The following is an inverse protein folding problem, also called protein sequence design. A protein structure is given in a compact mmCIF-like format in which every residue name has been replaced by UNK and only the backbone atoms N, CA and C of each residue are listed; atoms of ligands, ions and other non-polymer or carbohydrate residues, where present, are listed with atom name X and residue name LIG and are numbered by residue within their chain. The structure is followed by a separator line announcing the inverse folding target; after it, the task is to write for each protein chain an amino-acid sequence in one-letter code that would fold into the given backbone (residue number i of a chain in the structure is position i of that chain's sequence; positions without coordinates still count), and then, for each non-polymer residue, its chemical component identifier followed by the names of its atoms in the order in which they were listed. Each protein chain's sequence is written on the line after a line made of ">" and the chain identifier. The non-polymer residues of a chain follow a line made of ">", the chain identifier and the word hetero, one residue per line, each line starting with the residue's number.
data_IF_713475397182
#
_entry.id   IF_713475397182
#
_cell.length_a   1.000
_cell.length_b   1.000
_cell.length_c   1.000
_cell.angle_alpha   90.00
_cell.angle_beta   90.00
_cell.angle_gamma   90.00
#
_symmetry.space_group_name_H-M   'P 1'
#
loop_
_entity.id
_entity.type
_entity.pdbx_description
1 polymer ?
#
# COMPACT_ATOMS: atom_id res chain seq x y z
N UNK A 1 -85.32 -28.72 -41.51
CA UNK A 1 -84.52 -28.92 -42.44
C UNK A 1 -83.49 -28.53 -42.34
N UNK A 2 -82.02 -29.59 -42.25
CA UNK A 2 -80.59 -29.25 -42.49
C UNK A 2 -80.21 -27.55 -42.22
N UNK A 3 -79.43 -27.47 -41.06
CA UNK A 3 -78.13 -26.66 -41.08
C UNK A 3 -76.95 -27.08 -41.28
N UNK A 4 -76.85 -26.41 -41.90
CA UNK A 4 -75.24 -26.77 -42.68
C UNK A 4 -73.78 -25.63 -41.98
N UNK A 5 -73.02 -26.04 -41.00
CA UNK A 5 -72.35 -25.52 -40.32
C UNK A 5 -70.96 -25.35 -41.80
N UNK A 6 -70.44 -24.13 -41.88
CA UNK A 6 -69.44 -23.62 -42.60
C UNK A 6 -68.31 -23.56 -41.60
N UNK A 7 -67.68 -24.51 -41.72
CA UNK A 7 -66.29 -25.05 -40.96
C UNK A 7 -65.31 -23.53 -41.30
N UNK A 8 -64.59 -23.15 -40.57
CA UNK A 8 -63.44 -22.51 -40.78
C UNK A 8 -62.40 -22.91 -41.32
N UNK A 9 -61.67 -22.79 -41.94
CA UNK A 9 -60.26 -22.94 -42.01
C UNK A 9 -59.36 -22.27 -41.73
N UNK A 10 -58.66 -22.63 -40.68
CA UNK A 10 -57.35 -22.01 -40.19
C UNK A 10 -56.36 -22.26 -40.98
N UNK A 11 -55.76 -21.09 -41.51
CA UNK A 11 -54.50 -21.14 -42.03
C UNK A 11 -53.25 -21.16 -41.52
N UNK A 12 -53.03 -22.45 -40.26
CA UNK A 12 -51.88 -22.37 -39.84
C UNK A 12 -50.65 -21.99 -40.90
N UNK A 13 -50.20 -20.86 -40.39
CA UNK A 13 -48.93 -20.39 -41.52
C UNK A 13 -47.99 -21.10 -40.47
N UNK A 14 -46.83 -22.24 -40.38
CA UNK A 14 -46.25 -21.92 -39.88
C UNK A 14 -45.21 -21.01 -40.34
N UNK A 15 -44.57 -19.83 -39.77
CA UNK A 15 -43.19 -19.36 -39.83
C UNK A 15 -42.27 -20.40 -39.69
N UNK A 16 -41.59 -20.30 -40.63
CA UNK A 16 -39.93 -21.18 -40.07
C UNK A 16 -39.44 -20.18 -39.71
N UNK A 17 -38.82 -19.95 -38.60
CA UNK A 17 -37.87 -18.91 -38.50
C UNK A 17 -36.56 -19.60 -38.53
N UNK A 18 -36.04 -19.27 -39.90
CA UNK A 18 -34.70 -19.33 -39.82
C UNK A 18 -33.73 -18.43 -39.61
N UNK A 19 -33.33 -18.78 -38.07
CA UNK A 19 -32.75 -17.84 -38.01
C UNK A 19 -31.13 -18.44 -38.60
N UNK A 20 -31.21 -17.37 -39.45
CA UNK A 20 -29.60 -17.27 -40.62
C UNK A 20 -28.75 -16.52 -39.72
N UNK A 21 -27.56 -17.30 -38.94
CA UNK A 21 -26.92 -16.05 -37.91
C UNK A 21 -25.94 -15.11 -38.91
N UNK A 22 -25.60 -13.90 -38.82
CA UNK A 22 -25.09 -13.62 -39.58
C UNK A 22 -24.18 -13.82 -40.10
N UNK A 23 -22.88 -14.74 -40.82
CA UNK A 23 -22.22 -15.25 -41.04
C UNK A 23 -20.59 -14.18 -41.14
N UNK A 24 -20.92 -12.99 -40.73
CA UNK A 24 -19.77 -12.29 -41.41
C UNK A 24 -19.16 -11.43 -40.41
N UNK A 25 -19.22 -11.83 -38.67
CA UNK A 25 -18.19 -11.78 -37.88
C UNK A 25 -18.07 -12.64 -37.02
N UNK A 26 -17.59 -13.36 -37.37
CA UNK A 26 -16.33 -14.82 -37.23
C UNK A 26 -15.13 -14.08 -37.37
N UNK A 27 -14.88 -13.79 -36.18
CA UNK A 27 -13.90 -13.66 -35.96
C UNK A 27 -12.65 -14.35 -36.75
N UNK A 28 -11.91 -13.91 -37.40
CA UNK A 28 -11.09 -14.69 -38.35
C UNK A 28 -10.06 -15.32 -37.50
N UNK A 29 -9.45 -14.62 -36.41
CA UNK A 29 -8.44 -15.01 -35.67
C UNK A 29 -9.15 -16.23 -34.29
N UNK A 30 -10.45 -16.00 -34.40
CA UNK A 30 -11.28 -17.13 -33.40
C UNK A 30 -10.68 -18.61 -33.79
N UNK A 31 -10.09 -19.21 -34.95
CA UNK A 31 -9.46 -20.56 -35.05
C UNK A 31 -8.10 -20.58 -35.63
N UNK A 32 -7.24 -19.54 -35.46
CA UNK A 32 -5.80 -19.50 -35.74
C UNK A 32 -4.95 -19.92 -34.62
N UNK A 33 -4.18 -20.84 -34.09
CA UNK A 33 -3.04 -20.96 -33.72
C UNK A 33 -1.82 -20.65 -34.16
N UNK A 34 -1.42 -19.30 -33.00
CA UNK A 34 -0.27 -18.77 -33.23
C UNK A 34 0.81 -19.30 -31.71
N UNK A 35 2.10 -19.60 -32.89
CA UNK A 35 3.26 -19.94 -31.33
C UNK A 35 3.06 -18.86 -30.49
N UNK A 36 4.31 -19.18 -29.61
CA UNK A 36 4.21 -18.42 -28.31
C UNK A 36 4.63 -17.10 -28.23
N UNK A 37 5.49 -16.96 -29.71
CA UNK A 37 5.92 -15.22 -30.24
C UNK A 37 5.35 -14.90 -31.33
N UNK A 38 4.27 -15.32 -31.70
CA UNK A 38 3.45 -14.21 -32.43
C UNK A 38 1.56 -14.35 -31.75
N UNK A 39 1.58 -13.56 -32.33
CA UNK A 39 0.25 -13.04 -32.69
C UNK A 39 -0.74 -13.38 -33.44
N UNK A 40 -2.10 -13.53 -33.39
CA UNK A 40 -2.88 -13.23 -34.95
C UNK A 40 -3.39 -12.20 -35.17
N UNK A 41 -3.07 -11.57 -36.66
CA UNK A 41 -3.42 -9.96 -37.15
C UNK A 41 -4.36 -10.64 -38.17
N UNK A 42 -5.55 -9.87 -38.33
CA UNK A 42 -6.01 -9.73 -39.38
C UNK A 42 -5.42 -8.87 -41.04
N UNK A 43 -4.30 -9.44 -41.99
CA UNK A 43 -3.84 -8.77 -42.69
C UNK A 43 -4.72 -8.75 -44.07
N UNK A 44 -4.63 -7.90 -44.79
CA UNK A 44 -5.50 -7.77 -46.02
C UNK A 44 -6.60 -8.74 -46.32
N UNK A 45 -7.93 -8.82 -44.75
CA UNK A 45 -8.36 -9.48 -44.50
C UNK A 45 -8.44 -11.54 -44.72
N UNK A 46 -7.09 -11.51 -44.80
CA UNK A 46 -6.81 -12.66 -44.27
C UNK A 46 -5.97 -12.94 -42.41
N UNK A 47 -6.53 -13.88 -41.76
CA UNK A 47 -5.74 -14.00 -40.66
C UNK A 47 -4.32 -14.59 -40.43
N UNK A 48 -3.30 -14.22 -40.07
CA UNK A 48 -1.84 -14.20 -40.26
C UNK A 48 -1.38 -14.06 -38.84
N UNK A 49 -0.60 -15.06 -38.15
CA UNK A 49 0.32 -14.97 -37.00
C UNK A 49 1.45 -14.32 -37.36
N UNK A 50 1.53 -12.95 -36.86
CA UNK A 50 2.97 -11.87 -37.19
C UNK A 50 3.66 -11.72 -36.09
N UNK A 51 4.78 -11.44 -36.07
CA UNK A 51 5.41 -11.76 -34.64
C UNK A 51 5.25 -10.78 -33.92
N UNK A 52 5.29 -10.56 -32.66
CA UNK A 52 4.79 -10.12 -31.89
C UNK A 52 5.64 -8.93 -31.47
N UNK A 53 5.60 -7.30 -31.92
CA UNK A 53 6.52 -6.69 -31.39
C UNK A 53 6.35 -6.14 -29.92
N UNK A 54 7.09 -6.92 -29.23
CA UNK A 54 7.62 -6.23 -27.75
C UNK A 54 7.95 -5.37 -27.51
N UNK A 55 7.52 -4.19 -26.30
CA UNK A 55 7.70 -2.85 -26.39
C UNK A 55 9.39 -3.10 -25.70
N UNK A 56 9.76 -1.95 -26.08
CA UNK A 56 11.31 -1.71 -25.49
C UNK A 56 11.09 -1.01 -23.98
N UNK A 57 11.73 -0.80 -22.98
CA UNK A 57 12.10 -0.38 -22.28
C UNK A 57 12.94 0.11 -21.51
N UNK A 58 14.27 0.90 -21.99
CA UNK A 58 15.41 1.22 -21.81
C UNK A 58 16.54 -0.10 -22.43
N UNK A 59 17.46 -0.85 -21.46
CA UNK A 59 17.87 -2.05 -22.24
C UNK A 59 17.25 -3.43 -21.98
N UNK A 60 15.72 -3.92 -21.87
CA UNK A 60 15.15 -4.86 -21.61
C UNK A 60 14.18 -4.40 -22.84
N UNK A 61 13.47 -5.70 -23.36
CA UNK A 61 12.12 -5.99 -24.02
C UNK A 61 10.90 -6.06 -23.03
N UNK A 62 9.93 -5.82 -22.91
CA UNK A 62 8.91 -5.84 -21.71
C UNK A 62 7.81 -7.37 -22.76
N UNK A 63 7.75 -8.30 -21.39
CA UNK A 63 6.70 -9.16 -21.73
C UNK A 63 5.46 -8.90 -22.41
N UNK A 64 4.65 -9.56 -22.64
CA UNK A 64 4.19 -9.57 -23.11
C UNK A 64 2.59 -9.71 -22.86
N UNK A 65 1.76 -8.71 -22.62
CA UNK A 65 0.84 -7.93 -21.62
C UNK A 65 1.35 -7.13 -20.51
N UNK A 66 3.03 -6.56 -20.66
CA UNK A 66 2.87 -5.45 -20.11
C UNK A 66 3.48 -4.35 -20.86
N UNK A 67 3.49 -3.01 -20.15
CA UNK A 67 3.99 -2.00 -20.60
C UNK A 67 5.31 -1.11 -20.46
N UNK A 68 6.09 -0.37 -20.56
CA UNK A 68 6.93 0.04 -20.69
C UNK A 68 6.61 1.06 -19.13
N UNK A 69 7.40 1.00 -17.63
CA UNK A 69 6.89 1.41 -16.62
C UNK A 69 7.56 2.39 -16.23
N UNK A 70 9.42 2.21 -16.51
CA UNK A 70 10.34 3.26 -16.15
C UNK A 70 11.12 2.67 -17.13
N UNK A 71 11.66 3.60 -18.13
CA UNK A 71 12.86 2.95 -18.85
C UNK A 71 14.26 3.17 -18.12
N UNK A 72 14.68 4.32 -17.19
CA UNK A 72 15.91 4.32 -16.63
C UNK A 72 15.90 2.77 -15.97
N UNK A 73 14.43 2.74 -15.41
CA UNK A 73 14.86 1.04 -14.96
C UNK A 73 14.75 0.30 -15.00
N UNK A 74 14.41 0.01 -16.38
CA UNK A 74 14.23 -1.29 -16.96
C UNK A 74 13.06 -2.15 -16.71
N UNK A 75 12.26 -1.11 -16.20
CA UNK A 75 10.84 -1.90 -15.45
C UNK A 75 9.97 -1.75 -16.32
N UNK A 76 8.74 -3.07 -16.35
CA UNK A 76 7.62 -3.16 -17.14
C UNK A 76 6.72 -3.69 -16.24
N UNK A 77 5.73 -2.94 -16.82
CA UNK A 77 4.18 -3.21 -15.72
C UNK A 77 2.98 -3.97 -16.17
N UNK A 78 1.98 -4.65 -15.35
CA UNK A 78 0.64 -4.75 -16.05
C UNK A 78 0.18 -3.23 -16.12
N UNK A 79 -1.01 -3.12 -17.30
CA UNK A 79 -1.55 -2.04 -17.48
C UNK A 79 -2.54 -1.99 -15.78
N UNK A 80 -2.76 -0.74 -15.39
CA UNK A 80 -3.38 0.01 -14.30
C UNK A 80 -2.33 -0.80 -12.75
N UNK A 81 -1.46 -1.24 -12.91
CA UNK A 81 -0.73 -1.33 -11.84
C UNK A 81 0.30 -0.18 -11.32
N UNK A 82 0.57 0.39 -10.07
CA UNK A 82 1.11 1.57 -9.91
C UNK A 82 3.01 1.66 -10.52
N UNK A 83 3.30 2.54 -10.59
CA UNK A 83 4.69 2.47 -11.20
C UNK A 83 5.83 3.25 -9.96
N UNK A 84 6.49 2.00 -10.01
CA UNK A 84 7.98 2.91 -8.89
C UNK A 84 8.61 3.29 -9.72
N UNK A 85 8.68 5.13 -9.42
CA UNK A 85 9.32 6.47 -9.39
C UNK A 85 10.67 5.83 -9.40
N UNK A 86 11.59 5.33 -8.72
CA UNK A 86 13.39 4.96 -8.27
C UNK A 86 13.14 3.86 -9.01
N UNK A 87 14.50 3.50 -9.25
CA UNK A 87 15.35 2.01 -9.87
C UNK A 87 15.31 1.57 -8.27
N UNK A 88 15.01 0.18 -7.82
CA UNK A 88 15.93 -0.44 -6.37
C UNK A 88 17.25 -0.58 -6.74
N UNK A 89 17.99 0.28 -5.92
CA UNK A 89 19.88 0.18 -6.02
C UNK A 89 19.90 -0.60 -4.79
N UNK A 90 20.35 -1.86 -5.33
CA UNK A 90 20.61 -2.62 -4.43
C UNK A 90 21.69 -2.15 -3.25
N UNK A 91 20.83 -1.92 -1.75
CA UNK A 91 21.53 -1.60 -0.88
C UNK A 91 23.20 -2.07 -0.98
N UNK A 92 24.13 -1.02 -0.63
CA UNK A 92 25.59 -1.40 -0.79
C UNK A 92 25.98 -2.43 0.51
N UNK A 93 26.20 -3.91 0.35
CA UNK A 93 26.66 -4.65 1.30
C UNK A 93 27.71 -3.88 2.15
N UNK A 94 27.25 -3.98 3.56
CA UNK A 94 28.20 -3.29 4.51
C UNK A 94 29.79 -3.52 4.06
N UNK A 95 31.11 -3.36 3.79
CA UNK A 95 32.29 -3.30 3.21
C UNK A 95 32.59 -3.96 4.83
N UNK A 96 32.91 -5.04 5.06
CA UNK A 96 33.78 -5.40 5.88
C UNK A 96 35.36 -4.69 6.19
N UNK A 97 35.47 -4.10 7.02
CA UNK A 97 37.32 -3.31 7.03
C UNK A 97 37.66 -4.66 8.00
N UNK A 98 38.89 -5.43 7.60
CA UNK A 98 39.15 -6.31 8.41
C UNK A 98 40.54 -5.52 8.93
N UNK A 99 40.81 -5.99 10.01
CA UNK A 99 42.20 -5.75 11.08
C UNK A 99 43.42 -5.37 9.48
N UNK A 100 43.77 -3.80 8.93
CA UNK A 100 44.67 -3.99 8.21
C UNK A 100 46.03 -3.89 9.14
N UNK A 101 46.77 -4.80 9.47
CA UNK A 101 47.87 -4.08 9.57
C UNK A 101 49.28 -3.72 8.65
N UNK A 102 49.12 -2.41 8.50
CA UNK A 102 49.66 -1.79 7.03
C UNK A 102 51.25 -2.33 7.60
N UNK A 103 52.02 -2.35 6.66
CA UNK A 103 53.44 -2.24 7.09
C UNK A 103 54.18 -1.29 5.82
N UNK A 104 54.84 -0.49 6.54
CA UNK A 104 55.61 0.73 6.05
C UNK A 104 56.21 0.74 4.81
N UNK A 105 55.22 0.75 3.63
CA UNK A 105 55.68 0.83 2.01
C UNK A 105 54.55 0.98 1.55
N UNK A 106 53.13 0.40 2.01
CA UNK A 106 51.99 0.24 0.78
C UNK A 106 52.01 1.28 -0.06
N UNK A 107 51.88 1.30 -1.38
CA UNK A 107 50.87 2.95 -1.92
C UNK A 107 49.52 2.36 -2.34
N UNK A 108 49.26 1.62 -1.59
CA UNK A 108 47.51 1.34 -1.54
C UNK A 108 46.95 1.59 -0.31
N UNK A 109 47.92 1.93 0.98
CA UNK A 109 46.96 2.85 1.85
C UNK A 109 46.55 3.86 1.94
N UNK A 110 47.07 4.76 0.83
CA UNK A 110 46.23 6.08 0.94
C UNK A 110 45.41 6.10 -0.23
N UNK A 111 44.88 5.36 -0.66
CA UNK A 111 43.25 5.08 -1.25
C UNK A 111 42.21 5.02 -0.61
N UNK A 112 42.67 3.57 0.40
CA UNK A 112 41.54 3.38 1.75
C UNK A 112 41.24 4.26 3.21
N UNK A 113 42.10 5.67 3.54
CA UNK A 113 42.32 6.53 4.26
C UNK A 113 41.30 7.16 4.23
N UNK A 114 40.11 7.18 3.01
CA UNK A 114 39.06 8.24 2.83
C UNK A 114 37.85 7.30 3.81
N UNK A 115 37.87 5.52 3.91
CA UNK A 115 37.11 4.70 4.71
C UNK A 115 37.13 4.34 5.22
N UNK A 116 38.14 4.44 5.94
CA UNK A 116 38.34 4.01 7.47
C UNK A 116 39.00 6.01 8.31
N UNK A 117 38.02 5.86 9.40
CA UNK A 117 38.58 6.66 10.04
C UNK A 117 39.75 6.92 10.70
N UNK A 118 40.03 8.00 11.41
CA UNK A 118 41.61 8.67 12.01
C UNK A 118 41.80 7.68 12.98
N UNK A 119 43.36 6.56 12.54
CA UNK A 119 43.85 5.64 13.46
C UNK A 119 44.31 6.73 14.74
N UNK A 120 43.92 6.18 16.01
CA UNK A 120 44.40 7.00 17.36
C UNK A 120 45.90 6.75 17.75
N UNK A 121 46.66 7.91 17.87
CA UNK A 121 47.71 7.23 18.06
C UNK A 121 48.99 8.78 17.91
N UNK A 122 48.73 9.71 17.96
CA UNK A 122 49.94 10.54 18.07
C UNK A 122 49.58 11.98 18.51
N UNK A 123 50.39 11.99 19.91
CA UNK A 123 50.78 12.78 20.83
C UNK A 123 49.79 14.50 21.10
N UNK A 124 49.63 14.32 22.28
CA UNK A 124 48.77 15.82 22.69
C UNK A 124 49.89 16.92 22.60
N UNK A 125 48.91 17.63 21.48
CA UNK A 125 49.27 18.79 21.49
C UNK A 125 48.38 19.87 22.18
N UNK A 126 48.48 20.31 23.29
CA UNK A 126 47.50 21.51 23.95
C UNK A 126 47.33 22.64 23.09
N UNK A 127 45.77 22.68 22.32
CA UNK A 127 45.39 23.68 21.56
C UNK A 127 44.58 24.70 22.78
N UNK A 128 44.31 26.10 22.28
CA UNK A 128 43.96 26.75 23.28
C UNK A 128 42.34 26.65 22.65
N UNK A 129 41.53 26.52 23.94
CA UNK A 129 40.11 26.54 23.46
C UNK A 129 39.64 28.28 23.73
N UNK A 130 39.32 27.96 22.17
CA UNK A 130 38.89 29.54 22.15
C UNK A 130 37.33 28.91 21.88
N UNK A 131 36.51 29.23 22.92
CA UNK A 131 34.80 29.19 23.20
C UNK A 131 34.26 30.18 22.21
N UNK A 132 33.85 29.65 20.36
CA UNK A 132 32.99 30.01 20.18
C UNK A 132 31.77 29.81 20.23
N UNK A 133 30.88 30.13 21.29
CA UNK A 133 29.29 29.48 21.03
C UNK A 133 28.93 29.39 19.91
N UNK A 134 28.99 28.73 19.36
CA UNK A 134 28.02 28.00 17.75
C UNK A 134 26.95 28.32 18.62
N UNK A 135 25.54 28.97 18.01
CA UNK A 135 24.74 28.68 18.44
C UNK A 135 23.85 27.42 17.68
N UNK A 136 23.53 27.10 19.18
CA UNK A 136 23.17 25.87 19.10
C UNK A 136 21.34 26.07 17.94
N UNK A 137 21.32 25.41 16.61
CA UNK A 137 20.43 25.78 15.56
C UNK A 137 19.02 24.86 16.48
N UNK A 138 18.41 26.39 16.55
CA UNK A 138 16.67 25.37 17.24
C UNK A 138 16.42 24.45 16.23
N UNK A 139 16.47 23.37 16.76
CA UNK A 139 16.15 21.93 16.35
C UNK A 139 14.26 22.14 16.24
N UNK A 140 13.85 21.57 14.93
CA UNK A 140 12.82 21.98 14.55
C UNK A 140 11.73 20.96 15.14
N UNK A 141 10.06 21.74 15.55
CA UNK A 141 9.73 21.50 16.61
C UNK A 141 9.32 19.62 16.00
N UNK A 142 8.61 18.82 16.80
CA UNK A 142 7.93 17.82 17.02
C UNK A 142 6.70 17.91 16.36
N UNK A 143 6.41 17.25 15.42
CA UNK A 143 4.60 17.02 14.51
C UNK A 143 4.41 15.67 14.00
N UNK A 144 3.92 15.27 14.94
CA UNK A 144 3.66 13.29 14.54
C UNK A 144 4.83 12.58 14.27
N UNK A 145 5.23 12.20 13.31
CA UNK A 145 6.31 11.37 13.17
C UNK A 145 7.33 11.73 12.18
N UNK A 146 6.83 13.25 12.15
CA UNK A 146 8.32 14.07 11.54
C UNK A 146 8.87 15.04 12.59
N UNK A 147 9.72 15.76 12.30
CA UNK A 147 10.12 16.91 12.96
C UNK A 147 10.40 17.95 11.95
N UNK A 148 9.56 19.01 12.26
CA UNK A 148 9.39 20.55 10.98
C UNK A 148 10.95 20.81 10.98
N UNK A 149 10.97 21.41 9.55
CA UNK A 149 12.36 22.06 9.59
C UNK A 149 12.01 24.10 10.19
N UNK A 150 13.02 24.17 10.40
CA UNK A 150 12.96 25.30 11.03
C UNK A 150 12.42 27.05 10.34
N UNK A 151 11.07 27.05 11.39
CA UNK A 151 10.59 28.20 11.11
C UNK A 151 9.18 27.32 9.76
N UNK A 152 9.32 26.41 9.92
CA UNK A 152 7.71 25.72 9.98
C UNK A 152 6.75 25.60 10.97
N UNK A 153 5.45 25.17 10.83
CA UNK A 153 4.81 25.00 11.84
C UNK A 153 3.96 23.63 11.74
N UNK A 154 3.76 22.85 12.46
CA UNK A 154 3.13 21.72 12.48
C UNK A 154 1.46 22.03 12.38
N UNK A 155 1.29 21.24 11.35
CA UNK A 155 -0.15 21.36 10.48
C UNK A 155 -0.97 20.18 11.01
N UNK A 156 -0.42 19.15 11.21
CA UNK A 156 -1.07 17.90 10.97
C UNK A 156 -0.37 17.14 12.29
N UNK A 157 -0.02 16.87 13.48
CA UNK A 157 0.48 15.72 14.34
C UNK A 157 -0.13 14.54 13.87
N UNK A 158 -1.14 14.06 13.20
CA UNK A 158 -1.70 12.69 13.04
C UNK A 158 -0.50 12.18 11.74
N UNK A 159 -0.58 13.49 11.23
CA UNK A 159 0.39 12.77 9.83
C UNK A 159 1.77 13.44 9.40
N UNK A 160 2.40 14.31 10.57
CA UNK A 160 3.60 14.92 10.98
C UNK A 160 3.26 15.75 9.62
N UNK A 161 2.40 16.97 9.12
CA UNK A 161 2.24 18.12 7.96
C UNK A 161 3.08 18.65 9.08
N UNK A 162 4.25 19.46 8.15
CA UNK A 162 4.68 20.82 8.37
C UNK A 162 4.54 21.78 6.77
N UNK A 163 3.79 22.83 7.65
CA UNK A 163 3.93 23.76 6.48
C UNK A 163 4.15 25.20 7.06
N UNK A 164 4.44 25.98 6.24
CA UNK A 164 4.96 27.55 6.03
C UNK A 164 4.02 28.25 7.20
N UNK A 165 4.85 29.30 8.07
CA UNK A 165 3.36 30.16 8.24
C UNK A 165 2.73 30.72 7.73
N UNK A 166 1.20 30.67 8.09
CA UNK A 166 0.73 31.55 6.90
C UNK A 166 -0.24 30.59 6.32
N UNK A 167 0.61 29.18 5.80
CA UNK A 167 -0.12 28.42 4.54
C UNK A 167 -1.39 27.74 5.49
N UNK A 168 -2.46 27.34 4.20
CA UNK A 168 -3.73 26.82 5.05
C UNK A 168 -3.69 25.12 5.25
N UNK A 169 -4.19 24.82 6.71
CA UNK A 169 -4.06 23.63 6.76
C UNK A 169 -4.78 22.67 6.44
N UNK A 170 -4.53 21.29 6.60
CA UNK A 170 -6.04 20.55 6.27
C UNK A 170 -5.70 19.31 7.54
N UNK A 171 -6.84 19.40 8.68
CA UNK A 171 -6.74 18.37 9.91
C UNK A 171 -7.21 17.15 9.50
N UNK A 172 -6.54 16.42 7.95
CA UNK A 172 -7.33 15.45 7.89
C UNK A 172 -6.97 14.01 8.80
N UNK A 173 -7.74 13.23 8.79
CA UNK A 173 -6.95 11.42 9.21
C UNK A 173 -6.74 10.80 8.75
N UNK A 174 -5.08 11.17 8.83
CA UNK A 174 -4.58 10.00 7.45
C UNK A 174 -4.13 8.51 8.54
N UNK A 175 -4.59 7.65 7.30
CA UNK A 175 -4.74 6.21 7.79
C UNK A 175 -3.24 5.86 7.17
N UNK A 176 -2.45 5.27 8.49
CA UNK A 176 -1.07 4.86 8.41
C UNK A 176 -0.77 3.70 6.67
N UNK A 177 0.23 4.24 6.39
CA UNK A 177 0.16 3.39 5.31
C UNK A 177 1.61 2.34 5.38
N UNK A 178 2.34 2.17 6.34
CA UNK A 178 3.26 1.60 6.49
C UNK A 178 3.24 0.20 6.58
N UNK A 179 3.78 -0.91 7.02
CA UNK A 179 3.82 -1.86 7.18
C UNK A 179 2.68 -2.41 8.61
N UNK A 180 2.29 -3.25 8.68
CA UNK A 180 1.67 -4.19 9.55
C UNK A 180 2.31 -4.81 10.63
N UNK A 181 2.30 -4.10 11.94
CA UNK A 181 3.04 -4.26 13.28
C UNK A 181 1.97 -4.53 14.17
N UNK A 182 1.70 -6.13 14.73
CA UNK A 182 1.00 -6.51 15.73
C UNK A 182 -0.36 -5.93 15.53
N UNK A 183 -1.13 -5.26 16.44
CA UNK A 183 -2.52 -4.35 16.45
C UNK A 183 -2.18 -2.78 16.11
N UNK A 184 -0.93 -2.60 15.45
CA UNK A 184 -0.61 -1.46 14.63
C UNK A 184 -0.66 -1.33 13.28
N UNK A 185 -0.66 -0.55 12.81
CA UNK A 185 -0.21 0.02 11.03
C UNK A 185 0.69 0.85 11.48
N UNK A 186 2.32 0.55 10.90
CA UNK A 186 2.91 1.61 10.95
C UNK A 186 2.68 2.58 9.89
N UNK A 187 3.84 4.03 9.91
CA UNK A 187 3.48 5.27 8.71
C UNK A 187 4.64 4.52 8.32
N UNK A 188 4.61 5.98 6.83
CA UNK A 188 5.42 5.75 5.68
C UNK A 188 6.90 5.98 6.45
N UNK A 189 7.48 4.59 5.98
CA UNK A 189 9.30 5.07 6.04
C UNK A 189 9.67 4.58 7.62
N UNK A 190 8.53 4.36 8.72
CA UNK A 190 8.98 3.14 9.98
C UNK A 190 9.20 1.62 9.39
N UNK A 191 9.82 0.87 10.61
CA UNK A 191 9.49 -0.43 10.57
C UNK A 191 9.00 -1.14 11.60
N UNK A 192 8.50 -2.10 11.32
CA UNK A 192 7.94 -2.84 13.07
C UNK A 192 8.94 -3.42 13.39
N UNK A 193 8.94 -2.67 15.17
CA UNK A 193 10.42 -3.19 15.73
C UNK A 193 9.79 -4.42 16.95
N UNK A 194 8.63 -3.92 17.03
CA UNK A 194 8.00 -5.04 17.85
C UNK A 194 6.57 -5.50 18.08
N UNK A 195 6.28 -6.64 17.05
CA UNK A 195 4.98 -7.30 16.52
C UNK A 195 4.27 -7.58 17.37
N UNK A 196 4.85 -7.86 18.91
CA UNK A 196 3.79 -8.43 20.09
C UNK A 196 3.26 -7.16 20.73
N UNK A 197 4.14 -5.84 20.59
CA UNK A 197 3.20 -4.54 21.39
C UNK A 197 3.03 -3.61 20.14
N UNK A 198 3.20 -3.95 18.79
CA UNK A 198 2.56 -3.25 17.74
C UNK A 198 3.54 -1.52 17.89
N UNK A 199 4.83 -1.91 18.42
CA UNK A 199 5.68 -0.71 18.01
C UNK A 199 6.30 -0.56 16.81
N UNK A 200 6.36 0.94 16.26
CA UNK A 200 7.08 1.37 14.97
C UNK A 200 8.49 2.34 15.54
N UNK A 201 8.88 1.74 14.79
CA UNK A 201 10.41 2.39 15.13
C UNK A 201 11.21 3.00 14.02
N UNK A 202 12.58 4.36 13.37
CA UNK A 202 12.62 4.80 12.52
C UNK A 202 13.50 3.64 11.65
N UNK A 203 14.30 3.34 10.82
CA UNK A 203 15.05 2.61 10.28
C UNK A 203 16.33 3.15 11.23
N UNK A 204 16.85 1.62 11.63
CA UNK A 204 18.16 1.59 11.95
C UNK A 204 18.17 2.02 13.68
N UNK A 205 17.23 2.41 14.27
CA UNK A 205 16.83 2.63 15.97
C UNK A 205 16.97 1.28 16.36
N UNK A 206 17.15 1.62 17.41
CA UNK A 206 17.69 0.46 18.60
C UNK A 206 15.78 0.15 19.28
N UNK A 207 15.90 -1.61 19.23
CA UNK A 207 14.65 -2.03 19.52
C UNK A 207 14.48 -2.76 20.64
N UNK A 208 13.66 -2.98 21.25
CA UNK A 208 13.71 -4.23 22.69
C UNK A 208 12.21 -4.96 21.91
N UNK A 209 12.70 -6.09 22.13
CA UNK A 209 11.76 -7.74 21.55
C UNK A 209 11.28 -8.39 22.59
N UNK A 210 10.23 -7.19 23.46
CA UNK A 210 9.64 -7.60 25.11
C UNK A 210 8.51 -8.14 24.24
N UNK A 211 7.76 -9.46 24.87
CA UNK A 211 6.96 -10.03 24.41
C UNK A 211 5.72 -9.05 25.10
N UNK A 212 5.05 -8.14 24.50
CA UNK A 212 3.85 -7.55 24.85
C UNK A 212 2.44 -8.76 25.38
N UNK A 213 2.16 -9.26 26.88
CA UNK A 213 0.82 -9.55 26.92
C UNK A 213 -0.13 -8.66 26.40
N UNK A 214 -0.30 -8.23 25.61
CA UNK A 214 -2.12 -7.73 24.93
C UNK A 214 -2.51 -8.99 26.00
N UNK A 215 -2.85 -8.91 26.58
CA UNK A 215 -4.47 -9.77 27.47
C UNK A 215 -5.33 -8.66 26.58
N UNK A 216 -5.88 -9.72 25.81
CA UNK A 216 -7.54 -8.87 24.84
C UNK A 216 -8.16 -7.96 25.97
N UNK A 217 -8.16 -6.70 25.82
CA UNK A 217 -9.59 -6.20 26.04
C UNK A 217 -10.61 -7.09 26.77
N UNK A 218 -10.84 -7.28 27.73
CA UNK A 218 -12.13 -8.10 28.06
C UNK A 218 -13.26 -7.59 27.32
N UNK A 219 -13.73 -8.29 26.50
CA UNK A 219 -14.72 -8.29 25.50
C UNK A 219 -16.01 -7.84 25.84
N UNK A 220 -16.41 -6.93 25.42
CA UNK A 220 -17.00 -5.65 26.08
C UNK A 220 -18.07 -6.65 25.99
N UNK A 221 -18.53 -7.17 27.56
CA UNK A 221 -19.75 -8.01 28.27
C UNK A 221 -20.85 -7.17 27.60
N UNK A 222 -21.91 -8.23 27.30
CA UNK A 222 -23.30 -7.33 26.89
C UNK A 222 -23.57 -6.24 27.95
N UNK A 223 -24.29 -5.33 27.47
CA UNK A 223 -24.85 -4.35 28.83
C UNK A 223 -25.63 -4.78 29.14
N UNK A 224 -26.07 -4.50 30.68
CA UNK A 224 -27.07 -5.26 31.36
C UNK A 224 -28.56 -4.08 31.52
N UNK A 225 -29.40 -4.11 30.47
CA UNK A 225 -30.53 -3.71 30.08
C UNK A 225 -32.04 -4.27 31.31
N UNK A 226 -32.08 -3.52 32.72
CA UNK A 226 -33.34 -4.56 33.39
C UNK A 226 -32.99 -5.97 33.56
N UNK A 227 -33.74 -6.85 33.30
CA UNK A 227 -33.68 -8.06 33.46
C UNK A 227 -32.44 -9.38 32.75
N UNK A 228 -32.20 -8.68 31.89
CA UNK A 228 -31.61 -8.87 30.28
C UNK A 228 -30.25 -8.71 30.60
N UNK A 229 -29.45 -9.14 29.55
CA UNK A 229 -27.89 -8.73 29.15
C UNK A 229 -28.05 -8.61 27.78
N UNK A 230 -28.04 -7.57 26.87
CA UNK A 230 -27.61 -7.20 25.93
C UNK A 230 -27.12 -8.22 25.07
N UNK A 231 -27.06 -8.52 23.85
CA UNK A 231 -26.24 -8.96 23.10
C UNK A 231 -24.73 -8.13 22.58
N UNK A 232 -23.61 -8.73 22.03
CA UNK A 232 -22.46 -7.80 22.23
C UNK A 232 -22.21 -6.81 21.32
N UNK A 233 -22.73 -5.91 21.56
CA UNK A 233 -22.47 -4.54 20.34
C UNK A 233 -24.07 -3.74 19.95
N UNK A 234 -24.70 -4.45 20.94
CA UNK A 234 -26.43 -3.93 21.27
C UNK A 234 -26.02 -3.21 22.79
N UNK A 235 -27.25 -2.05 22.86
CA UNK A 235 -27.05 -0.62 23.58
C UNK A 235 -28.83 -1.08 24.28
N UNK A 236 -28.52 -0.78 25.63
CA UNK A 236 -29.73 -1.12 26.55
C UNK A 236 -30.97 0.11 25.77
N UNK A 237 -31.82 -0.12 24.83
CA UNK A 237 -32.82 0.86 24.74
C UNK A 237 -33.82 0.74 26.09
N UNK A 238 -34.12 0.19 26.58
CA UNK A 238 -35.24 0.09 27.55
C UNK A 238 -35.51 -0.72 28.98
N UNK A 239 -34.85 -0.09 30.41
CA UNK A 239 -34.06 -1.27 31.35
C UNK A 239 -35.63 -1.38 31.96
N UNK A 240 -36.59 -0.66 31.91
CA UNK A 240 -38.18 -0.65 32.27
C UNK A 240 -38.92 -2.37 31.85
N UNK A 241 -38.50 -2.48 30.33
CA UNK A 241 -38.86 -3.60 29.39
C UNK A 241 -37.50 -4.17 29.14
N UNK A 242 -36.44 -4.33 29.53
CA UNK A 242 -35.24 -5.33 29.18
C UNK A 242 -35.28 -5.43 27.63
N UNK A 243 -35.90 -4.40 26.83
CA UNK A 243 -35.03 -4.18 25.62
C UNK A 243 -33.67 -3.97 24.92
N UNK A 244 -33.33 -3.93 24.17
CA UNK A 244 -32.09 -4.26 23.67
C UNK A 244 -31.93 -3.98 22.69
N UNK A 245 -31.19 -2.84 21.61
CA UNK A 245 -31.15 -2.26 20.03
C UNK A 245 -29.86 -2.29 19.60
N UNK A 246 -30.12 -2.44 18.37
CA UNK A 246 -28.28 -1.66 17.63
C UNK A 246 -28.36 -0.24 17.98
N UNK A 247 -27.06 -0.31 17.76
CA UNK A 247 -26.80 1.21 17.98
C UNK A 247 -27.30 2.07 16.80
N UNK A 248 -27.38 3.54 17.57
CA UNK A 248 -28.41 4.39 16.57
C UNK A 248 -29.93 4.10 16.59
N UNK A 249 -30.43 2.47 17.02
CA UNK A 249 -31.52 1.72 16.72
C UNK A 249 -32.74 2.76 17.07
N UNK A 250 -34.35 2.45 17.05
CA UNK A 250 -35.38 3.04 17.31
C UNK A 250 -35.11 2.65 18.65
N UNK A 251 -35.91 3.21 19.21
CA UNK A 251 -36.22 2.84 20.67
C UNK A 251 -37.89 3.74 21.34
N UNK A 252 -38.00 2.96 22.11
CA UNK A 252 -39.64 3.53 22.57
C UNK A 252 -39.57 3.20 24.45
N UNK A 253 -39.08 4.14 24.82
CA UNK A 253 -39.25 4.89 26.57
C UNK A 253 -40.66 4.20 27.10
N UNK A 254 -40.98 3.15 27.14
CA UNK A 254 -42.23 3.21 27.82
C UNK A 254 -41.73 2.35 29.24
N UNK A 255 -42.92 2.64 30.24
CA UNK A 255 -42.83 2.07 31.59
C UNK A 255 -43.34 0.46 31.08
N UNK A 256 -42.80 -0.63 31.24
CA UNK A 256 -43.65 -1.59 31.48
C UNK A 256 -43.50 -1.63 32.89
N UNK A 257 -45.17 -2.77 33.06
CA UNK A 257 -44.71 -3.53 34.83
C UNK A 257 -44.36 -4.55 34.34
N UNK A 258 -43.54 -4.93 35.53
CA UNK A 258 -42.74 -6.64 36.09
C UNK A 258 -43.88 -6.99 36.73
#
# INVERSE_FOLDING_TARGET
>A
MVAYHRLALGFLATAVLSSALPTDSIDKCAVVRCTAETECAVIDGVARCVPIELEKCGTTTCPRGTTCCNALCNICTKPGMACPMGCAVPEPEPVKCGPATCEKGDVFARLLAEFCGPVEGRRDVPEPEEDIDEPEEPEGEECGPNTCAKGQTCCNESCGICVAPGEACTEQFCLPTGPQCGPTQCWEGETCCNSSCGYCTKPGEGCTKEFCDFKPLPEPEGEKCGSVTCDKGDVCCNDSCSICTPPGGACTMQLCAH
#
